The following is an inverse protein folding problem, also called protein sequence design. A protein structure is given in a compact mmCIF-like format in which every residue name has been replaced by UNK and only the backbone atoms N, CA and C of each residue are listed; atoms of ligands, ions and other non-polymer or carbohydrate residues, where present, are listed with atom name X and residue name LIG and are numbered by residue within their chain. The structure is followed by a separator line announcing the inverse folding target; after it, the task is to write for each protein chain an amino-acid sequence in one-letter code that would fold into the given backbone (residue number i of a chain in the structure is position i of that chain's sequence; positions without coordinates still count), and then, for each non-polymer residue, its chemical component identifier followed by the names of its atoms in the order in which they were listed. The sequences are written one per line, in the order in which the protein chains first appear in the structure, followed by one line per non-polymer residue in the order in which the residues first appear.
data_IF_098717340919
#
_entry.id   IF_098717340919
#
_cell.length_a   1.000
_cell.length_b   1.000
_cell.length_c   1.000
_cell.angle_alpha   90.00
_cell.angle_beta   90.00
_cell.angle_gamma   90.00
#
_symmetry.space_group_name_H-M   'P 1'
#
loop_
_entity.id
_entity.type
_entity.pdbx_description
1 polymer ?
#
# COMPACT_ATOMS: atom_id res chain seq x y z
N UNK A 1 -1.72 27.45 7.61
CA UNK A 1 -0.27 27.30 7.49
C UNK A 1 -0.47 27.59 6.03
N UNK A 2 0.57 28.43 5.13
CA UNK A 2 1.27 28.56 3.53
C UNK A 2 1.39 26.98 3.37
N UNK A 3 1.35 26.57 2.00
CA UNK A 3 1.72 25.99 1.03
C UNK A 3 3.28 25.28 0.94
N UNK A 4 4.33 26.93 1.26
CA UNK A 4 5.42 26.13 1.43
C UNK A 4 6.23 25.96 3.42
N UNK A 5 5.11 26.38 3.65
CA UNK A 5 5.70 26.01 5.35
C UNK A 5 4.87 24.29 5.65
N UNK A 6 4.09 24.28 5.04
CA UNK A 6 3.45 23.22 4.68
C UNK A 6 4.52 21.68 4.38
N UNK A 7 5.01 22.40 2.63
CA UNK A 7 6.10 21.65 2.26
C UNK A 7 7.62 21.59 2.88
N UNK A 8 7.78 22.25 3.31
CA UNK A 8 8.92 22.35 4.73
C UNK A 8 8.78 21.38 5.71
N UNK A 9 7.43 21.46 6.58
CA UNK A 9 7.35 20.26 7.33
C UNK A 9 7.68 19.26 7.05
N UNK A 10 6.53 18.77 5.95
CA UNK A 10 6.94 17.49 5.51
C UNK A 10 8.26 16.83 4.97
N UNK A 11 8.93 17.68 4.55
CA UNK A 11 10.30 17.38 3.98
C UNK A 11 11.21 17.28 5.15
N UNK A 12 11.19 18.21 6.46
CA UNK A 12 11.83 17.63 7.67
C UNK A 12 11.40 16.75 8.30
N UNK A 13 9.81 15.97 8.06
CA UNK A 13 9.29 15.22 8.42
C UNK A 13 10.32 13.28 7.91
N UNK A 14 9.86 13.83 6.48
CA UNK A 14 10.84 12.69 5.65
C UNK A 14 12.08 12.46 5.85
N UNK A 15 13.04 13.67 5.95
CA UNK A 15 14.42 13.36 6.30
C UNK A 15 14.61 12.71 7.78
N UNK A 16 14.14 13.44 8.99
CA UNK A 16 14.11 12.31 9.72
C UNK A 16 14.03 10.83 10.32
N UNK A 17 12.35 10.95 9.03
CA UNK A 17 12.52 9.58 9.02
C UNK A 17 13.03 8.44 8.17
N UNK A 18 13.99 9.28 7.39
CA UNK A 18 14.73 8.28 6.17
C UNK A 18 16.50 8.53 6.71
N UNK A 19 16.55 8.84 7.95
CA UNK A 19 17.58 9.20 8.55
C UNK A 19 17.42 8.07 9.76
N UNK A 20 16.54 7.60 10.14
CA UNK A 20 16.06 6.74 11.15
C UNK A 20 15.94 5.63 10.33
N UNK A 21 15.73 5.07 9.31
CA UNK A 21 15.52 4.32 7.92
C UNK A 21 16.81 3.74 8.05
N UNK A 22 17.57 4.59 7.39
CA UNK A 22 19.36 4.44 6.62
C UNK A 22 19.86 4.05 8.10
N UNK A 23 19.67 3.78 9.71
CA UNK A 23 20.48 3.45 10.43
C UNK A 23 19.54 1.76 10.68
N UNK A 24 18.50 2.17 10.76
CA UNK A 24 17.86 0.57 11.22
C UNK A 24 17.50 -0.14 10.06
N UNK A 25 17.21 -0.21 9.04
CA UNK A 25 17.16 -1.02 7.75
C UNK A 25 18.37 -0.81 6.39
N UNK A 26 19.07 -0.33 7.33
CA UNK A 26 20.39 -0.21 6.33
C UNK A 26 20.11 0.85 5.20
N UNK A 27 19.07 1.30 4.61
CA UNK A 27 18.94 2.13 3.50
C UNK A 27 19.97 2.92 3.24
N UNK A 28 20.69 2.79 1.93
CA UNK A 28 22.38 3.55 1.77
C UNK A 28 21.93 5.26 1.31
N UNK A 29 22.95 5.59 1.54
CA UNK A 29 22.86 7.43 1.20
C UNK A 29 22.04 7.89 0.05
N UNK A 30 22.30 6.89 -1.11
CA UNK A 30 21.90 6.70 -2.32
C UNK A 30 20.47 7.19 -2.71
N UNK A 31 19.92 5.22 -1.77
CA UNK A 31 18.60 5.33 -2.21
C UNK A 31 17.89 6.64 -1.32
N UNK A 32 18.48 6.72 -0.01
CA UNK A 32 17.92 7.78 0.93
C UNK A 32 17.51 9.45 0.10
N UNK A 33 18.40 9.18 -0.17
CA UNK A 33 18.58 11.21 -1.42
C UNK A 33 17.62 11.01 -2.30
N UNK A 34 16.91 9.92 -2.96
CA UNK A 34 16.09 9.38 -4.09
C UNK A 34 15.21 9.38 -3.68
N UNK A 35 15.04 8.64 -2.21
CA UNK A 35 13.61 8.78 -2.14
C UNK A 35 12.99 10.15 -1.64
N UNK A 36 14.04 10.87 -0.73
CA UNK A 36 13.66 12.59 -0.30
C UNK A 36 13.12 13.24 -1.68
N UNK A 37 14.04 13.13 -2.85
CA UNK A 37 14.04 13.72 -3.67
C UNK A 37 12.37 13.33 -4.21
N UNK A 38 11.95 12.13 -5.01
CA UNK A 38 11.23 11.58 -5.58
C UNK A 38 9.84 11.98 -4.73
N UNK A 39 9.72 11.95 -3.31
CA UNK A 39 8.40 12.13 -2.53
C UNK A 39 8.39 14.01 -2.29
N UNK A 40 9.00 14.93 -2.40
CA UNK A 40 9.21 16.26 -2.62
C UNK A 40 8.87 16.57 -3.87
N UNK A 41 9.21 15.82 -5.03
CA UNK A 41 8.77 15.90 -6.10
C UNK A 41 7.33 15.58 -6.32
N UNK A 42 7.04 14.26 -5.95
CA UNK A 42 5.54 14.38 -6.24
C UNK A 42 4.34 15.12 -5.31
N UNK A 43 4.46 15.61 -4.70
CA UNK A 43 4.15 16.04 -3.56
C UNK A 43 3.89 17.46 -4.21
N UNK A 44 4.71 18.18 -4.94
CA UNK A 44 4.60 19.30 -5.47
C UNK A 44 4.38 19.18 -6.86
N UNK A 45 3.87 18.39 -7.76
CA UNK A 45 3.19 17.99 -8.97
C UNK A 45 1.75 17.22 -8.67
N UNK A 46 1.05 18.41 -9.11
CA UNK A 46 -0.76 18.86 -9.25
C UNK A 46 -1.00 17.42 -10.13
N UNK A 47 -2.05 16.71 -9.66
CA UNK A 47 -2.24 15.43 -10.62
C UNK A 47 -1.83 14.42 -10.21
N UNK A 48 -1.58 13.30 -11.62
CA UNK A 48 -1.27 11.81 -12.00
C UNK A 48 0.40 12.35 -11.93
N UNK A 49 1.36 11.94 -11.50
CA UNK A 49 2.84 11.97 -11.71
C UNK A 49 3.07 10.52 -12.66
N UNK A 50 4.27 10.57 -13.50
CA UNK A 50 4.57 10.16 -14.54
C UNK A 50 6.16 10.45 -14.41
N UNK A 51 7.23 9.38 -14.79
CA UNK A 51 8.57 9.66 -14.87
C UNK A 51 9.00 10.86 -15.56
N UNK A 52 8.54 11.14 -16.66
CA UNK A 52 8.78 12.15 -17.70
C UNK A 52 8.87 13.79 -16.89
N UNK A 53 7.05 13.64 -16.29
CA UNK A 53 6.97 14.71 -14.56
C UNK A 53 8.00 14.79 -13.69
N UNK A 54 8.34 13.23 -13.17
CA UNK A 54 9.71 13.70 -12.23
C UNK A 54 11.00 14.38 -12.66
N UNK A 55 11.02 13.52 -14.18
CA UNK A 55 12.41 14.38 -14.98
C UNK A 55 12.26 15.88 -14.69
N UNK A 56 11.41 16.36 -15.42
CA UNK A 56 10.69 17.82 -15.54
C UNK A 56 11.48 19.16 -14.17
N UNK A 57 10.86 18.39 -13.11
CA UNK A 57 10.79 19.30 -11.50
C UNK A 57 11.78 18.70 -10.76
N UNK A 58 12.31 17.27 -10.71
CA UNK A 58 13.60 16.90 -9.93
C UNK A 58 14.93 17.25 -9.73
N UNK A 59 15.36 17.83 -11.32
CA UNK A 59 16.75 17.20 -11.73
C UNK A 59 17.59 15.98 -11.65
N UNK A 60 16.28 15.41 -11.91
CA UNK A 60 17.07 13.67 -12.34
C UNK A 60 16.71 13.44 -13.36
N UNK A 61 17.03 12.35 -14.11
CA UNK A 61 16.82 12.16 -15.43
C UNK A 61 15.70 10.64 -15.24
N UNK A 62 14.52 10.42 -16.55
CA UNK A 62 13.75 9.56 -16.72
C UNK A 62 14.74 8.04 -16.08
N UNK A 63 15.76 8.18 -16.68
CA UNK A 63 16.58 6.79 -16.42
C UNK A 63 16.22 6.18 -14.77
N UNK A 64 16.98 7.33 -14.21
CA UNK A 64 17.08 7.21 -12.57
C UNK A 64 16.21 6.54 -12.02
N UNK A 65 14.87 7.46 -12.15
CA UNK A 65 13.56 6.63 -11.36
C UNK A 65 12.94 5.68 -11.85
N UNK A 66 13.37 5.27 -13.48
CA UNK A 66 12.73 3.94 -13.71
C UNK A 66 13.65 2.56 -12.92
N UNK A 67 14.82 3.23 -13.26
CA UNK A 67 16.25 1.98 -12.63
C UNK A 67 16.23 2.14 -10.76
N UNK A 68 15.48 2.71 -10.58
CA UNK A 68 15.36 3.09 -8.54
C UNK A 68 14.07 2.44 -8.66
N UNK A 69 12.94 2.26 -9.15
CA UNK A 69 11.68 1.84 -9.00
C UNK A 69 11.73 0.01 -9.36
N UNK A 70 12.36 -0.03 -10.27
CA UNK A 70 12.77 -1.71 -11.20
C UNK A 70 13.76 -2.26 -10.10
N UNK A 71 14.20 -1.47 -8.40
CA UNK A 71 15.20 -2.08 -7.62
C UNK A 71 15.12 -3.29 -7.09
N UNK A 72 15.64 -4.70 -6.95
CA UNK A 72 14.70 -5.36 -6.29
C UNK A 72 15.40 -5.64 -4.52
N UNK A 73 14.47 -6.16 -3.64
CA UNK A 73 15.22 -6.03 -2.62
C UNK A 73 15.00 -4.43 -1.72
N UNK A 74 14.13 -4.12 -1.84
CA UNK A 74 13.79 -2.66 -1.26
C UNK A 74 12.63 -3.49 -0.54
N UNK A 75 12.97 -3.78 0.96
CA UNK A 75 11.86 -4.12 1.82
C UNK A 75 10.79 -2.44 2.01
N UNK A 76 9.90 -2.41 1.39
CA UNK A 76 8.94 -1.11 1.44
C UNK A 76 8.16 -1.74 2.59
N UNK A 77 7.76 -2.58 3.01
CA UNK A 77 6.86 -2.74 4.13
C UNK A 77 7.18 -2.35 5.30
N UNK A 78 8.83 -2.77 5.68
CA UNK A 78 9.74 -2.09 7.19
C UNK A 78 10.29 -0.93 6.64
N UNK A 79 10.47 -0.26 5.61
CA UNK A 79 10.32 1.22 5.75
C UNK A 79 9.08 1.58 6.02
N UNK A 80 8.06 1.33 5.34
CA UNK A 80 6.94 1.93 5.84
C UNK A 80 6.14 1.63 7.45
N UNK A 81 6.69 0.65 7.79
CA UNK A 81 6.44 0.59 9.22
C UNK A 81 6.89 1.75 10.07
N UNK A 82 8.74 2.13 9.77
CA UNK A 82 9.03 3.20 10.42
C UNK A 82 8.43 4.38 10.09
N UNK A 83 7.21 4.90 9.66
CA UNK A 83 6.50 5.45 9.44
C UNK A 83 5.22 5.71 11.05
N UNK A 84 5.24 4.36 11.30
CA UNK A 84 4.29 4.24 12.40
C UNK A 84 4.71 4.71 13.89
N UNK A 85 6.14 4.77 14.02
CA UNK A 85 7.15 4.72 14.76
C UNK A 85 7.11 6.47 15.10
N UNK A 86 6.24 6.77 15.85
CA UNK A 86 6.09 8.54 16.17
C UNK A 86 4.93 9.18 15.44
N UNK A 87 3.79 8.21 14.80
CA UNK A 87 2.71 8.99 14.75
C UNK A 87 1.23 8.18 15.53
N UNK A 88 1.15 7.33 15.25
CA UNK A 88 0.58 6.49 16.01
C UNK A 88 0.91 5.43 17.17
N UNK A 89 -0.07 5.20 18.48
CA UNK A 89 0.14 4.85 19.56
C UNK A 89 0.07 2.84 19.40
N UNK A 90 0.72 1.98 19.63
CA UNK A 90 0.81 0.56 18.90
C UNK A 90 -0.54 -0.08 19.97
N UNK A 91 -0.90 0.06 21.10
CA UNK A 91 -2.24 -0.27 21.63
C UNK A 91 -3.24 -0.23 20.98
N UNK A 92 -3.36 1.26 19.70
CA UNK A 92 -4.26 1.46 18.90
C UNK A 92 -4.07 1.26 17.64
N UNK A 93 -3.65 0.25 17.25
CA UNK A 93 -3.38 -0.51 16.03
C UNK A 93 -4.18 -1.30 15.24
N UNK A 94 -5.00 -0.93 14.57
CA UNK A 94 -5.24 -1.59 13.10
C UNK A 94 -4.40 -1.81 12.20
N UNK A 95 -5.20 -3.53 11.53
CA UNK A 95 -4.46 -3.36 10.12
C UNK A 95 -5.84 -3.24 9.54
N UNK A 96 -5.93 -2.41 8.46
CA UNK A 96 -6.60 -2.34 7.33
C UNK A 96 -6.38 -2.99 6.51
N UNK A 97 -7.32 -4.08 5.67
CA UNK A 97 -6.87 -4.21 4.34
C UNK A 97 -7.82 -3.90 3.68
N UNK A 98 -7.98 -3.33 1.81
CA UNK A 98 -8.85 -2.97 0.64
C UNK A 98 -8.35 -3.34 -0.04
N UNK A 99 -8.92 -3.90 -1.74
CA UNK A 99 -8.93 -3.93 -2.20
C UNK A 99 -9.06 -2.01 -3.04
N UNK A 100 -8.11 -1.96 -3.94
CA UNK A 100 -7.98 -0.83 -4.55
C UNK A 100 -7.88 -0.81 -6.66
N UNK A 101 -8.82 -0.35 -7.41
CA UNK A 101 -8.51 -0.31 -8.50
C UNK A 101 -7.91 0.79 -9.14
N UNK A 102 -6.87 0.44 -9.82
CA UNK A 102 -6.22 1.59 -11.07
C UNK A 102 -6.87 1.55 -12.07
N UNK A 103 -7.50 2.74 -12.58
CA UNK A 103 -7.90 2.97 -14.14
C UNK A 103 -6.47 2.89 -14.99
N UNK A 104 -6.69 1.48 -15.81
CA UNK A 104 -5.75 1.90 -17.10
C UNK A 104 -5.99 1.88 -18.28
N UNK A 105 -5.87 2.62 -19.23
CA UNK A 105 -6.22 2.48 -21.21
C UNK A 105 -4.98 1.51 -21.65
N UNK A 106 -4.11 1.31 -21.16
CA UNK A 106 -3.44 0.48 -21.86
C UNK A 106 -3.70 -0.81 -21.71
N UNK A 107 -3.67 -1.95 -22.75
CA UNK A 107 -3.95 -3.17 -22.88
C UNK A 107 -2.94 -4.64 -22.52
N UNK A 108 -1.44 -3.95 -22.53
CA UNK A 108 -0.55 -4.63 -22.12
C UNK A 108 0.07 -5.24 -21.01
N UNK A 109 -0.70 -4.47 -19.90
CA UNK A 109 0.25 -4.84 -18.16
C UNK A 109 -0.76 -5.73 -18.05
N UNK A 110 0.33 -6.90 -17.57
CA UNK A 110 -0.39 -8.09 -16.47
C UNK A 110 -1.52 -8.24 -16.02
N UNK A 111 -2.55 -8.63 -15.29
CA UNK A 111 -3.51 -9.04 -14.70
C UNK A 111 -4.37 -7.46 -14.94
N UNK A 112 -4.71 -7.06 -16.21
CA UNK A 112 -6.00 -6.16 -16.58
C UNK A 112 -7.16 -6.83 -16.70
N UNK A 113 -7.73 -6.62 -16.20
CA UNK A 113 -9.18 -6.87 -16.00
C UNK A 113 -10.89 -5.96 -15.77
N UNK A 114 -11.55 -6.46 -15.46
CA UNK A 114 -12.67 -5.81 -15.23
C UNK A 114 -13.15 -6.13 -13.36
N UNK A 115 -12.77 -5.04 -12.52
CA UNK A 115 -12.62 -5.06 -11.73
C UNK A 115 -13.67 -3.98 -10.79
N UNK A 116 -14.21 -3.98 -9.67
CA UNK A 116 -14.76 -3.25 -9.15
C UNK A 116 -14.32 -1.92 -8.62
N UNK A 117 -14.96 -0.61 -9.07
CA UNK A 117 -14.64 0.66 -8.46
C UNK A 117 -15.70 1.12 -7.83
N UNK A 118 -15.16 1.20 -6.45
CA UNK A 118 -16.34 1.85 -5.35
C UNK A 118 -17.00 3.53 -6.17
N UNK A 119 -15.90 4.17 -6.48
CA UNK A 119 -16.10 5.41 -7.24
C UNK A 119 -17.21 5.23 -8.26
N UNK A 120 -17.20 4.20 -9.15
CA UNK A 120 -17.58 4.05 -10.33
C UNK A 120 -19.35 3.04 -10.23
N UNK A 121 -19.29 2.46 -8.67
CA UNK A 121 -20.26 1.66 -8.27
C UNK A 121 -20.57 0.44 -9.37
N UNK A 122 -19.44 0.17 -10.12
CA UNK A 122 -19.43 -0.62 -10.64
C UNK A 122 -17.88 -1.56 -11.81
N UNK A 123 -17.86 -2.82 -11.98
CA UNK A 123 -16.40 -3.31 -12.52
C UNK A 123 -16.19 -2.35 -13.44
N UNK A 124 -15.03 -1.53 -13.66
CA UNK A 124 -14.27 -1.02 -14.67
C UNK A 124 -13.05 -1.56 -15.05
N UNK A 125 -12.64 -1.29 -16.21
CA UNK A 125 -11.47 -1.08 -16.66
C UNK A 125 -10.35 -1.16 -15.86
N UNK A 126 -9.32 -1.95 -15.57
CA UNK A 126 -8.07 -1.56 -15.26
C UNK A 126 -7.30 -2.45 -14.62
N UNK A 127 -6.56 -2.22 -13.12
CA UNK A 127 -5.97 -2.95 -12.31
C UNK A 127 -6.72 -3.53 -10.94
N UNK A 128 -6.37 -4.19 -10.33
CA UNK A 128 -6.52 -4.38 -8.63
C UNK A 128 -5.66 -4.35 -8.53
N UNK A 129 -5.41 -3.89 -7.41
CA UNK A 129 -4.63 -4.27 -5.89
C UNK A 129 -4.68 -4.81 -4.65
N UNK A 130 -4.21 -4.98 -3.89
CA UNK A 130 -4.38 -5.74 -2.24
C UNK A 130 -3.32 -4.60 -1.96
N UNK A 131 -4.30 -3.55 -1.24
CA UNK A 131 -3.75 -2.96 0.08
C UNK A 131 -3.74 -2.94 1.05
N UNK A 132 -2.63 -2.84 2.36
CA UNK A 132 -2.87 -2.43 3.36
C UNK A 132 -2.22 -1.27 4.16
N UNK A 133 -2.94 -1.06 5.34
CA UNK A 133 -2.55 -0.09 5.96
C UNK A 133 -2.43 -0.25 7.59
N UNK A 134 -1.58 0.42 8.42
CA UNK A 134 -2.12 0.64 9.55
C UNK A 134 -2.69 1.72 9.96
N UNK A 135 -4.05 1.82 11.23
CA UNK A 135 -4.96 2.99 11.39
C UNK A 135 -4.79 3.31 12.16
N UNK A 136 -4.92 3.96 13.37
CA UNK A 136 -4.87 4.55 14.62
C UNK A 136 -6.71 4.57 14.46
N UNK A 137 -7.10 3.80 15.28
CA UNK A 137 -8.89 3.63 15.13
C UNK A 137 -9.08 5.46 16.23
N UNK A 138 -8.65 5.62 17.12
CA UNK A 138 -9.06 7.06 17.85
C UNK A 138 -8.44 8.28 16.66
N UNK A 139 -7.46 8.41 16.68
CA UNK A 139 -6.85 9.63 15.52
C UNK A 139 -7.53 9.53 14.63
N UNK A 140 -7.99 8.42 14.10
CA UNK A 140 -7.72 8.28 12.11
C UNK A 140 -6.43 7.98 11.49
N UNK A 141 -5.27 8.55 12.22
CA UNK A 141 -3.76 8.29 11.88
C UNK A 141 -3.47 7.19 10.73
N UNK A 142 -3.26 7.14 10.01
CA UNK A 142 -3.23 6.25 8.58
C UNK A 142 -1.89 6.01 8.31
N UNK A 143 -1.33 4.99 8.31
CA UNK A 143 0.20 4.28 8.05
C UNK A 143 0.15 3.70 6.39
N UNK A 144 -0.22 3.98 5.59
CA UNK A 144 0.36 3.24 4.04
C UNK A 144 1.34 1.64 4.24
N UNK A 145 0.91 0.49 4.62
CA UNK A 145 2.02 -0.23 4.57
C UNK A 145 2.46 -0.91 3.13
N UNK A 146 1.44 -0.54 2.61
CA UNK A 146 1.97 -1.03 1.14
C UNK A 146 1.06 -1.65 0.37
N UNK A 147 1.43 -1.64 -1.15
CA UNK A 147 0.23 -2.95 -2.01
C UNK A 147 0.74 -3.54 -3.20
N UNK A 148 0.30 -4.61 -3.39
CA UNK A 148 0.81 -5.39 -4.32
C UNK A 148 -0.50 -5.56 -5.59
N UNK A 149 -0.09 -5.60 -6.80
CA UNK A 149 -0.66 -5.99 -7.56
C UNK A 149 -1.76 -7.63 -7.62
N UNK A 150 -2.92 -7.27 -7.23
CA UNK A 150 -3.85 -8.47 -7.40
C UNK A 150 -3.81 -9.62 -8.88
N UNK A 151 -3.08 -10.62 -8.94
CA UNK A 151 -2.59 -11.14 -9.91
C UNK A 151 -3.73 -12.89 -10.44
N UNK A 152 -4.61 -12.98 -11.04
CA UNK A 152 -5.36 -13.46 -11.03
C UNK A 152 -4.99 -14.77 -11.42
N UNK A 153 -4.40 -14.90 -12.96
CA UNK A 153 -4.00 -15.27 -14.17
C UNK A 153 -2.63 -15.16 -14.48
N UNK A 154 -1.63 -15.30 -13.89
CA UNK A 154 -0.28 -14.79 -14.13
C UNK A 154 0.81 -16.23 -13.78
N UNK A 155 -0.16 -17.29 -13.29
CA UNK A 155 1.03 -18.25 -12.96
C UNK A 155 0.96 -19.69 -13.73
N UNK A 156 1.66 -20.46 -13.69
CA UNK A 156 1.38 -21.80 -14.34
C UNK A 156 0.54 -22.80 -13.22
N UNK A 157 -1.07 -22.71 -13.85
CA UNK A 157 -1.25 -23.38 -12.90
C UNK A 157 -3.67 -22.37 -13.25
N UNK A 158 -4.40 -22.75 -12.06
CA UNK A 158 -5.56 -22.92 -12.15
C UNK A 158 -5.53 -21.72 -11.84
N UNK A 159 -6.82 -20.93 -12.52
CA UNK A 159 -6.95 -18.97 -12.31
C UNK A 159 -7.34 -18.95 -10.94
N UNK A 160 -6.59 -18.51 -10.52
CA UNK A 160 -7.38 -17.56 -8.67
C UNK A 160 -8.13 -16.93 -8.52
N UNK A 161 -9.57 -17.61 -8.24
CA UNK A 161 -10.49 -16.04 -7.53
C UNK A 161 -9.21 -15.33 -6.77
N UNK A 162 -10.37 -13.95 -6.77
CA UNK A 162 -9.51 -12.96 -6.19
C UNK A 162 -10.18 -13.31 -4.72
N UNK A 163 -10.70 -13.94 -4.13
CA UNK A 163 -10.32 -14.10 -2.56
C UNK A 163 -9.25 -14.93 -2.53
N UNK A 164 -8.71 -16.02 -3.10
CA UNK A 164 -7.31 -16.95 -3.10
C UNK A 164 -6.30 -15.64 -3.20
N UNK A 165 -6.06 -14.65 -4.38
CA UNK A 165 -5.19 -13.32 -4.03
C UNK A 165 -5.16 -12.86 -3.08
N UNK A 166 -6.44 -12.26 -2.70
CA UNK A 166 -6.54 -11.80 -1.37
C UNK A 166 -5.49 -12.62 -0.10
N UNK A 167 -6.06 -13.67 0.14
CA UNK A 167 -5.66 -14.53 0.93
C UNK A 167 -4.15 -15.01 0.98
N UNK A 168 -3.49 -14.90 -0.37
CA UNK A 168 -1.94 -14.84 -0.59
C UNK A 168 -1.27 -13.21 -0.26
N UNK A 169 -2.23 -12.27 -0.95
CA UNK A 169 -1.68 -10.85 -0.30
C UNK A 169 -1.53 -10.76 1.44
N UNK A 170 -2.00 -11.46 2.21
CA UNK A 170 -2.35 -11.31 3.42
C UNK A 170 -1.40 -12.42 4.27
N UNK A 171 -0.89 -13.57 3.36
CA UNK A 171 0.10 -14.68 3.82
C UNK A 171 1.34 -14.14 3.65
N UNK A 172 1.86 -13.57 2.69
CA UNK A 172 2.72 -13.38 2.16
C UNK A 172 3.15 -12.00 3.46
N UNK A 173 2.95 -11.65 3.67
CA UNK A 173 3.03 -10.51 4.59
C UNK A 173 2.38 -10.32 6.14
N UNK A 174 1.87 -11.89 6.71
CA UNK A 174 1.73 -11.90 7.97
C UNK A 174 2.41 -11.99 8.89
N UNK A 175 3.41 -12.39 9.15
CA UNK A 175 4.30 -11.98 10.00
C UNK A 175 4.86 -10.81 10.31
N UNK A 176 5.19 -9.46 9.22
CA UNK A 176 5.09 -8.28 9.72
C UNK A 176 3.66 -7.49 9.50
N UNK A 177 2.80 -8.18 9.81
CA UNK A 177 1.52 -7.22 9.88
C UNK A 177 1.24 -7.63 11.28
N UNK A 178 1.67 -9.23 11.93
CA UNK A 178 1.48 -9.25 13.22
C UNK A 178 2.23 -8.90 13.70
N UNK A 179 2.82 -8.22 13.83
CA UNK A 179 4.23 -7.13 14.69
C UNK A 179 3.56 -6.12 15.43
N UNK A 180 2.45 -5.38 13.96
CA UNK A 180 1.84 -4.39 14.36
C UNK A 180 0.65 -4.67 15.06
N UNK A 181 -0.76 -5.34 14.67
CA UNK A 181 -1.60 -5.43 15.67
C UNK A 181 -1.95 -6.91 14.77
N UNK A 182 -2.75 -7.70 15.59
CA UNK A 182 -3.72 -8.82 14.79
C UNK A 182 -4.93 -8.33 14.63
N UNK A 183 -5.56 -7.20 14.69
CA UNK A 183 -6.88 -6.60 14.17
C UNK A 183 -7.18 -6.56 13.04
N UNK A 184 -7.37 -6.99 11.99
CA UNK A 184 -7.61 -6.72 10.90
C UNK A 184 -8.89 -6.56 10.32
N UNK A 185 -8.73 -5.04 10.29
CA UNK A 185 -9.98 -4.64 9.65
C UNK A 185 -10.42 -4.51 8.13
N UNK A 186 -11.36 -5.57 7.82
CA UNK A 186 -11.77 -4.94 6.03
C UNK A 186 -13.20 -5.30 6.28
N UNK A 187 -13.60 -4.65 4.63
CA UNK A 187 -15.25 -4.11 4.22
C UNK A 187 -16.15 -5.19 4.35
N UNK A 188 -17.11 -5.34 3.79
CA UNK A 188 -17.94 -6.56 3.78
C UNK A 188 -18.05 -7.58 3.19
N UNK A 189 -17.05 -7.41 2.31
CA UNK A 189 -17.25 -8.86 0.79
C UNK A 189 -16.23 -9.82 2.01
N UNK A 190 -15.38 -9.14 2.13
CA UNK A 190 -14.39 -10.36 3.55
C UNK A 190 -14.64 -11.28 4.51
N UNK A 191 -16.24 -10.67 5.13
CA UNK A 191 -17.25 -11.46 6.00
C UNK A 191 -17.91 -12.36 5.35
N UNK A 192 -17.27 -12.70 4.74
CA UNK A 192 -17.10 -14.62 4.35
C UNK A 192 -16.64 -15.97 4.54
N UNK A 193 -17.13 -16.86 5.06
CA UNK A 193 -16.62 -17.97 5.50
C UNK A 193 -15.54 -18.17 5.02
N UNK A 194 -15.34 -18.51 3.59
CA UNK A 194 -14.09 -18.16 2.68
C UNK A 194 -12.87 -17.56 2.80
N UNK A 195 -12.87 -16.23 3.13
CA UNK A 195 -11.90 -15.48 3.70
C UNK A 195 -11.78 -15.53 5.03
N UNK A 196 -12.93 -15.39 6.05
CA UNK A 196 -12.52 -15.23 7.34
C UNK A 196 -12.13 -16.60 8.31
N UNK A 197 -12.25 -17.87 8.12
CA UNK A 197 -11.86 -18.50 8.54
C UNK A 197 -10.26 -18.99 7.79
N UNK A 198 -9.76 -18.67 6.88
CA UNK A 198 -8.25 -18.72 6.62
C UNK A 198 -7.59 -17.35 7.00
N UNK A 199 -8.42 -16.38 7.46
CA UNK A 199 -7.70 -14.83 7.92
C UNK A 199 -7.29 -15.79 9.53
N UNK A 200 -7.83 -15.74 10.21
CA UNK A 200 -8.43 -16.38 12.01
C UNK A 200 -7.24 -17.30 11.80
N UNK A 201 -7.18 -18.49 11.20
CA UNK A 201 -6.33 -19.68 10.99
C UNK A 201 -4.61 -18.96 10.83
N UNK A 202 -4.84 -17.80 9.99
CA UNK A 202 -3.70 -17.04 10.34
C UNK A 202 -2.64 -16.27 11.38
N UNK A 203 -3.97 -16.30 12.48
CA UNK A 203 -4.14 -16.01 13.88
C UNK A 203 -4.04 -14.22 13.61
N UNK A 204 -5.18 -13.52 12.69
CA UNK A 204 -5.78 -12.63 12.47
C UNK A 204 -7.23 -12.68 13.47
N UNK A 205 -7.54 -11.50 14.61
CA UNK A 205 -9.02 -11.17 14.44
C UNK A 205 -9.40 -10.33 13.29
N UNK A 206 -10.29 -10.66 12.42
CA UNK A 206 -11.06 -10.37 11.67
C UNK A 206 -12.35 -9.43 12.20
N UNK A 207 -12.48 -7.69 11.58
CA UNK A 207 -13.44 -6.99 12.04
C UNK A 207 -13.72 -6.81 11.08
N UNK A 208 -15.33 -6.50 10.55
CA UNK A 208 -15.71 -5.92 9.11
C UNK A 208 -17.08 -6.38 9.42
N UNK A 209 -17.74 -5.99 8.34
CA UNK A 209 -19.35 -5.82 8.41
C UNK A 209 -20.04 -6.69 7.61
N UNK A 210 -21.18 -7.17 8.10
CA UNK A 210 -22.16 -8.18 7.28
C UNK A 210 -22.42 -7.45 6.04
N UNK A 211 -22.61 -8.67 5.14
CA UNK A 211 -22.99 -7.96 3.99
C UNK A 211 -24.79 -7.40 4.02
N UNK A 212 -25.17 -6.87 3.16
CA UNK A 212 -27.01 -7.04 3.56
C UNK A 212 -27.51 -8.50 3.48
N UNK A 213 -27.21 -9.18 2.92
CA UNK A 213 -27.73 -10.59 2.68
C UNK A 213 -27.15 -11.96 3.32
N UNK A 214 -26.24 -11.63 4.28
CA UNK A 214 -25.67 -12.32 5.42
C UNK A 214 -26.46 -13.39 6.44
N UNK A 215 -26.50 -14.43 5.28
CA UNK A 215 -27.66 -15.27 6.60
C UNK A 215 -26.52 -15.93 7.61
N UNK A 216 -26.87 -15.48 9.11
CA UNK A 216 -25.73 -16.31 9.82
C UNK A 216 -26.18 -17.71 10.76
#
# INVERSE_FOLDING_TARGET
MNALTALKIFKSMLRDLLSRSAKTLGIGKVLSRFLENVAGTIVAIRGRVNFLQLQRYSGLNEKTFRNNFSRDGIDWLRLNKMFISGTVSPDRLVIAMAPAHISKSGRCTPGIGMYWSGASSKSVHGLELTAFAAIDYVSGDCVMLGASQTLPGDGEGTRKTMTECYLDALKSRREELLKISDKLVADAFFSRKTFALEAVKMGFTLISKFPGNASL
#
